data_IF_361544404317
#
_entry.id   IF_361544404317
#
_cell.length_a   1.000
_cell.length_b   1.000
_cell.length_c   1.000
_cell.angle_alpha   90.00
_cell.angle_beta   90.00
_cell.angle_gamma   90.00
#
_symmetry.space_group_name_H-M   'P 1'
#
loop_
_entity.id
_entity.type
_entity.pdbx_description
1 polymer ?
#
# COMPACT_ATOMS: atom_id res chain seq x y z
N UNK A 1 29.33 -7.81 -62.93
CA UNK A 1 29.20 -6.49 -63.08
C UNK A 1 27.19 -6.11 -63.31
N UNK A 2 26.81 -5.44 -61.90
CA UNK A 2 27.26 -4.62 -61.37
C UNK A 2 25.88 -4.57 -60.07
N UNK A 3 26.73 -3.80 -58.88
CA UNK A 3 26.89 -3.62 -57.97
C UNK A 3 25.32 -2.69 -57.60
N UNK A 4 24.42 -2.84 -56.46
CA UNK A 4 23.73 -2.03 -55.51
C UNK A 4 22.10 -2.26 -55.54
N UNK A 5 21.52 -2.37 -54.36
CA UNK A 5 22.08 -1.65 -53.18
C UNK A 5 20.99 -1.98 -51.67
N UNK A 6 21.49 -2.39 -50.87
CA UNK A 6 21.03 -2.54 -49.50
C UNK A 6 20.23 -1.78 -49.16
N UNK A 7 18.57 -1.31 -48.54
CA UNK A 7 18.51 -0.60 -47.64
C UNK A 7 18.87 -0.50 -46.11
N UNK A 8 19.42 0.82 -45.98
CA UNK A 8 20.21 1.62 -44.57
C UNK A 8 18.95 1.33 -43.32
N UNK A 9 19.79 0.65 -42.35
CA UNK A 9 19.39 0.81 -41.21
C UNK A 9 19.08 2.80 -40.90
N UNK A 10 17.75 2.78 -40.65
CA UNK A 10 16.93 3.77 -39.85
C UNK A 10 17.38 3.73 -38.60
N UNK A 11 17.97 3.75 -37.61
CA UNK A 11 17.94 4.07 -36.22
C UNK A 11 16.69 5.54 -36.14
N UNK A 12 16.01 5.47 -35.04
CA UNK A 12 15.19 6.60 -35.11
C UNK A 12 13.94 6.46 -34.34
N UNK A 13 13.98 5.16 -34.46
CA UNK A 13 11.96 5.15 -33.71
C UNK A 13 12.22 6.00 -32.47
N UNK A 14 11.32 6.69 -32.53
CA UNK A 14 11.00 6.98 -31.22
C UNK A 14 10.21 6.29 -30.43
N UNK A 15 10.93 5.12 -29.45
CA UNK A 15 10.18 4.49 -28.68
C UNK A 15 8.82 4.87 -27.97
N UNK A 16 7.55 5.13 -28.06
CA UNK A 16 6.40 5.76 -27.60
C UNK A 16 6.40 5.54 -26.26
N UNK A 17 6.30 5.97 -25.03
CA UNK A 17 6.32 5.48 -23.56
C UNK A 17 4.76 4.43 -23.79
N UNK A 18 5.14 3.67 -23.32
CA UNK A 18 4.16 2.13 -23.46
C UNK A 18 3.07 3.44 -22.40
N UNK A 19 2.13 3.14 -23.07
CA UNK A 19 0.92 3.53 -22.18
C UNK A 19 0.55 3.15 -21.09
N UNK A 20 0.20 3.65 -19.81
CA UNK A 20 -0.35 2.84 -18.33
C UNK A 20 -0.37 1.85 -18.50
N UNK A 21 -1.31 1.48 -19.39
CA UNK A 21 -2.18 0.34 -19.22
C UNK A 21 -1.76 -1.03 -20.18
N UNK A 22 -0.81 -0.47 -20.85
CA UNK A 22 0.53 -1.89 -21.49
C UNK A 22 1.32 -2.12 -19.90
N UNK A 23 1.90 -1.12 -19.42
CA UNK A 23 2.54 -1.21 -18.08
C UNK A 23 1.98 -1.81 -17.22
N UNK A 24 0.58 -1.72 -16.78
CA UNK A 24 -0.25 -2.78 -15.83
C UNK A 24 -0.16 -4.40 -16.52
N UNK A 25 -0.20 -4.50 -17.78
CA UNK A 25 -0.58 -5.36 -18.37
C UNK A 25 0.86 -6.63 -18.23
N UNK A 26 1.94 -5.54 -18.25
CA UNK A 26 3.62 -6.01 -18.83
C UNK A 26 4.10 -6.35 -16.51
N UNK A 27 3.34 -6.13 -16.11
CA UNK A 27 3.74 -6.05 -15.02
C UNK A 27 3.15 -7.58 -14.26
N UNK A 28 1.73 -8.02 -14.46
CA UNK A 28 1.03 -8.66 -14.34
C UNK A 28 1.62 -9.63 -15.08
N UNK A 29 2.31 -10.18 -16.16
CA UNK A 29 2.91 -10.91 -16.85
C UNK A 29 4.38 -11.55 -16.57
N UNK A 30 5.63 -10.10 -16.13
CA UNK A 30 6.76 -10.42 -15.49
C UNK A 30 7.63 -10.70 -14.71
N UNK A 31 6.55 -10.78 -13.88
CA UNK A 31 7.02 -11.14 -12.30
C UNK A 31 6.50 -12.27 -11.49
N UNK A 32 7.70 -12.93 -11.22
CA UNK A 32 6.80 -14.25 -10.01
C UNK A 32 6.35 -14.15 -8.89
N UNK A 33 4.87 -13.29 -8.86
CA UNK A 33 4.08 -12.73 -8.00
C UNK A 33 4.38 -13.71 -6.50
N UNK A 34 3.97 -15.40 -6.43
CA UNK A 34 4.19 -16.42 -5.66
C UNK A 34 5.95 -16.14 -5.08
N UNK A 35 6.43 -16.24 -5.91
CA UNK A 35 8.14 -15.69 -5.47
C UNK A 35 8.34 -14.46 -4.51
N UNK A 36 7.89 -13.23 -4.95
CA UNK A 36 7.79 -12.25 -4.27
C UNK A 36 6.83 -12.16 -3.07
N UNK A 37 5.74 -12.59 -2.81
CA UNK A 37 5.14 -12.74 -1.56
C UNK A 37 5.72 -14.08 -0.56
N UNK A 38 6.36 -14.76 -1.31
CA UNK A 38 6.98 -16.02 -0.44
C UNK A 38 8.68 -14.88 0.58
N UNK A 39 9.05 -14.60 -0.33
CA UNK A 39 9.87 -13.31 0.34
C UNK A 39 9.74 -12.34 1.05
N UNK A 40 8.57 -11.81 1.02
CA UNK A 40 8.05 -11.03 1.92
C UNK A 40 7.56 -12.06 3.25
N UNK A 41 7.09 -12.82 3.57
CA UNK A 41 6.52 -14.30 4.04
C UNK A 41 7.75 -13.90 4.43
N UNK A 42 8.98 -15.04 3.91
CA UNK A 42 10.35 -14.71 4.98
C UNK A 42 10.78 -13.83 5.86
N UNK A 43 10.68 -12.86 5.11
CA UNK A 43 11.19 -11.34 5.92
C UNK A 43 10.30 -10.95 6.81
N UNK A 44 9.11 -11.16 7.28
CA UNK A 44 7.88 -10.81 8.48
C UNK A 44 8.16 -11.97 9.02
N UNK A 45 8.53 -13.08 9.16
CA UNK A 45 8.43 -14.51 9.28
C UNK A 45 7.09 -14.89 9.92
N UNK A 46 6.47 -15.06 8.95
CA UNK A 46 5.22 -15.47 8.33
C UNK A 46 5.54 -17.18 8.55
N UNK A 47 4.89 -17.53 9.12
CA UNK A 47 5.19 -19.44 9.35
C UNK A 47 3.52 -20.14 8.96
N UNK A 48 3.94 -21.44 8.64
CA UNK A 48 2.22 -22.10 8.96
C UNK A 48 1.66 -22.19 10.29
N UNK A 49 2.17 -21.84 11.76
CA UNK A 49 1.64 -21.70 12.59
C UNK A 49 0.75 -19.90 12.13
N UNK A 50 1.13 -19.27 12.01
CA UNK A 50 0.61 -18.08 11.53
C UNK A 50 -0.51 -17.74 10.92
N UNK A 51 -0.49 -18.65 9.76
CA UNK A 51 -1.76 -19.17 8.93
C UNK A 51 -2.74 -20.16 9.19
N UNK A 52 -1.92 -20.70 10.70
CA UNK A 52 -2.89 -21.70 11.55
C UNK A 52 -4.02 -20.83 12.60
N UNK A 53 -2.91 -19.86 12.90
CA UNK A 53 -4.56 -18.64 13.87
C UNK A 53 -5.14 -17.99 13.04
N UNK A 54 -4.43 -17.14 11.54
CA UNK A 54 -5.50 -16.98 10.99
C UNK A 54 -6.56 -18.17 10.23
N UNK A 55 -6.88 -18.59 9.88
CA UNK A 55 -8.04 -19.49 9.39
C UNK A 55 -8.58 -20.03 11.22
N UNK A 56 -8.09 -20.60 12.11
CA UNK A 56 -9.14 -20.60 13.40
C UNK A 56 -9.67 -19.54 13.82
N UNK A 57 -8.95 -18.18 13.56
CA UNK A 57 -9.65 -17.06 13.89
C UNK A 57 -11.22 -16.55 12.89
N UNK A 58 -10.42 -16.98 11.53
CA UNK A 58 -11.96 -16.83 10.18
C UNK A 58 -13.44 -17.03 11.03
N UNK A 59 -13.84 -17.53 11.60
CA UNK A 59 -14.93 -17.84 12.28
C UNK A 59 -15.29 -16.54 13.09
N UNK A 60 -14.83 -16.02 13.86
CA UNK A 60 -14.94 -15.06 14.67
C UNK A 60 -14.61 -13.57 14.05
N UNK A 61 -13.79 -13.28 13.31
CA UNK A 61 -14.09 -11.94 12.10
C UNK A 61 -15.07 -12.48 11.58
N UNK A 62 -15.43 -12.96 10.57
CA UNK A 62 -16.62 -13.48 9.66
C UNK A 62 -17.74 -13.13 10.13
N UNK A 63 -18.20 -13.98 11.31
CA UNK A 63 -19.58 -13.29 12.33
C UNK A 63 -19.41 -11.69 12.46
N UNK A 64 -18.04 -11.05 12.35
CA UNK A 64 -18.62 -9.64 12.62
C UNK A 64 -18.41 -8.93 11.32
N UNK A 65 -17.93 -9.27 9.95
CA UNK A 65 -17.81 -9.08 8.81
C UNK A 65 -18.58 -7.22 8.46
N UNK A 66 -20.07 -7.44 8.77
CA UNK A 66 -20.63 -6.50 8.84
C UNK A 66 -19.78 -5.22 9.01
N UNK A 67 -19.88 -4.99 10.49
CA UNK A 67 -19.86 -4.29 11.33
C UNK A 67 -17.90 -3.79 11.10
N UNK A 68 -17.19 -4.59 11.21
CA UNK A 68 -15.59 -4.26 10.44
C UNK A 68 -15.85 -3.88 9.24
N UNK A 69 -16.69 -4.57 8.25
CA UNK A 69 -16.43 -3.41 6.72
C UNK A 69 -17.18 -1.82 6.85
N UNK A 70 -18.56 -2.16 7.77
CA UNK A 70 -19.19 -0.58 8.22
C UNK A 70 -17.91 0.33 8.31
N UNK A 71 -17.35 -0.16 10.16
CA UNK A 71 -16.26 0.61 10.49
C UNK A 71 -15.67 1.43 9.80
N UNK A 72 -15.19 0.27 8.53
CA UNK A 72 -14.04 1.26 8.02
C UNK A 72 -14.60 2.20 6.55
N UNK A 73 -15.30 1.69 6.17
CA UNK A 73 -16.07 3.30 5.47
C UNK A 73 -16.43 4.35 6.01
N UNK A 74 -16.68 3.94 7.41
CA UNK A 74 -17.68 5.32 8.10
C UNK A 74 -16.31 6.29 8.20
N UNK A 75 -15.08 5.57 8.58
CA UNK A 75 -13.67 5.76 8.81
C UNK A 75 -13.29 7.05 7.80
N UNK A 76 -13.67 6.38 6.49
CA UNK A 76 -13.53 6.83 5.01
C UNK A 76 -14.26 8.22 5.03
N UNK A 77 -15.34 8.14 5.83
CA UNK A 77 -16.33 9.38 5.33
C UNK A 77 -15.70 10.71 6.19
N UNK A 78 -15.45 10.03 7.15
CA UNK A 78 -14.69 10.98 8.13
C UNK A 78 -13.89 12.12 7.41
N UNK A 79 -13.31 11.62 6.48
CA UNK A 79 -11.92 12.56 5.68
C UNK A 79 -12.16 12.87 4.44
N UNK A 80 -12.41 14.30 4.11
CA UNK A 80 -12.66 14.76 2.70
C UNK A 80 -12.18 14.38 1.51
N UNK A 81 -10.94 13.93 1.88
CA UNK A 81 -9.87 13.31 0.99
C UNK A 81 -9.95 12.04 0.49
N UNK A 82 -10.73 11.08 1.61
CA UNK A 82 -11.34 9.44 1.11
C UNK A 82 -12.66 9.88 0.99
N UNK A 83 -13.29 10.54 1.53
CA UNK A 83 -14.88 10.66 1.35
C UNK A 83 -15.71 11.11 -0.36
N UNK A 84 -14.35 11.55 -1.17
CA UNK A 84 -14.66 11.76 -2.14
C UNK A 84 -14.69 10.96 -2.91
N UNK A 85 -14.59 9.65 -2.60
CA UNK A 85 -14.64 8.21 -3.37
C UNK A 85 -16.19 8.33 -3.57
N UNK A 86 -16.71 8.09 -2.77
CA UNK A 86 -17.88 7.65 -2.54
C UNK A 86 -19.02 8.83 -2.73
N UNK A 87 -18.89 9.63 -3.19
CA UNK A 87 -19.56 11.15 -3.39
C UNK A 87 -20.23 10.86 -5.01
N UNK A 88 -21.73 11.18 -4.87
CA UNK A 88 -22.70 11.39 -6.60
C UNK A 88 -21.87 12.82 -7.06
N UNK A 89 -22.18 13.01 -8.14
CA UNK A 89 -21.57 14.59 -9.13
C UNK A 89 -22.23 15.37 -7.71
N UNK A 90 -23.07 15.90 -7.57
CA UNK A 90 -23.95 16.92 -6.79
C UNK A 90 -23.37 16.79 -4.78
N UNK A 91 -22.24 15.99 -4.54
CA UNK A 91 -21.36 15.67 -3.58
C UNK A 91 -22.14 15.17 -2.49
N UNK A 92 -23.24 14.40 -2.76
CA UNK A 92 -24.08 13.20 -1.47
C UNK A 92 -23.52 12.17 -1.97
N UNK A 93 -23.57 11.39 -0.55
CA UNK A 93 -22.91 10.49 -0.40
C UNK A 93 -23.80 9.11 -1.73
N UNK A 94 -22.97 8.34 -1.99
CA UNK A 94 -23.20 7.14 -2.79
C UNK A 94 -23.43 6.17 -1.98
N UNK A 95 -24.94 5.70 -1.71
CA UNK A 95 -25.04 4.45 -0.83
C UNK A 95 -25.16 3.50 -1.40
N UNK A 96 -25.43 3.18 -2.59
CA UNK A 96 -25.64 1.78 -3.77
C UNK A 96 -23.70 1.61 -3.82
N UNK A 97 -23.01 2.95 -4.40
CA UNK A 97 -21.64 2.27 -4.32
C UNK A 97 -20.78 1.78 -2.81
N UNK A 98 -21.53 2.64 -1.72
CA UNK A 98 -21.26 1.71 -0.52
C UNK A 98 -21.25 0.73 0.12
N UNK A 99 -22.60 0.03 -0.32
CA UNK A 99 -23.03 -1.25 -0.17
C UNK A 99 -22.29 -1.96 -0.66
N UNK A 100 -21.75 -2.02 -2.21
CA UNK A 100 -21.45 -2.50 -3.04
C UNK A 100 -19.89 -2.96 -2.47
N UNK A 101 -19.08 -1.95 -1.93
CA UNK A 101 -18.21 -1.48 -1.51
C UNK A 101 -17.61 -2.09 -0.44
N UNK A 102 -18.40 -2.40 0.65
CA UNK A 102 -18.60 -2.94 1.96
C UNK A 102 -18.51 -4.21 1.52
N UNK A 103 -19.66 -5.45 0.52
CA UNK A 103 -19.83 -6.19 0.43
C UNK A 103 -18.48 -7.16 -0.12
N UNK A 104 -17.70 -6.37 -1.10
CA UNK A 104 -16.06 -6.58 -1.98
C UNK A 104 -14.99 -6.23 -0.67
N UNK A 105 -15.16 -5.72 0.01
CA UNK A 105 -14.08 -5.50 1.34
C UNK A 105 -14.40 -6.92 1.91
N UNK A 106 -15.95 -7.32 2.56
CA UNK A 106 -16.17 -8.23 3.23
C UNK A 106 -15.66 -10.04 2.45
N UNK A 107 -15.50 -9.55 1.36
CA UNK A 107 -14.61 -10.77 0.20
C UNK A 107 -13.75 -10.78 0.28
N UNK A 108 -12.95 -9.77 0.19
CA UNK A 108 -11.34 -9.81 0.46
C UNK A 108 -11.00 -10.02 1.89
N UNK A 109 -11.79 -10.15 2.75
CA UNK A 109 -11.19 -10.61 4.31
C UNK A 109 -11.60 -12.32 4.16
N UNK A 110 -12.83 -12.45 3.71
CA UNK A 110 -13.15 -14.05 3.57
C UNK A 110 -12.14 -14.79 2.39
N UNK A 111 -11.41 -14.06 1.53
CA UNK A 111 -10.51 -14.79 0.94
C UNK A 111 -9.09 -14.50 1.33
N UNK A 112 -8.96 -13.64 2.14
CA UNK A 112 -7.64 -12.91 3.21
C UNK A 112 -7.71 -14.46 4.86
N UNK A 113 -8.51 -15.20 5.09
CA UNK A 113 -8.57 -16.16 5.39
C UNK A 113 -8.44 -17.47 5.30
N UNK A 114 -8.81 -17.78 3.85
CA UNK A 114 -8.97 -18.75 2.87
C UNK A 114 -7.23 -18.62 2.14
N UNK A 115 -6.38 -17.76 2.41
CA UNK A 115 -5.25 -17.43 1.76
C UNK A 115 -4.67 -19.00 1.62
N UNK A 116 -3.75 -19.15 0.33
CA UNK A 116 -3.10 -19.77 0.14
C UNK A 116 -1.93 -18.62 -1.01
N UNK A 117 -0.79 -19.57 -0.35
CA UNK A 117 0.39 -18.98 -1.19
C UNK A 117 0.50 -19.41 -2.18
N UNK A 118 -0.40 -19.10 -3.46
CA UNK A 118 -0.41 -20.00 -4.61
C UNK A 118 -0.62 -18.61 -5.69
N UNK A 119 -0.26 -19.21 -7.20
CA UNK A 119 -0.64 -17.88 -8.29
C UNK A 119 -1.54 -17.17 -8.15
N UNK A 120 -2.96 -17.80 -7.56
CA UNK A 120 -4.01 -16.60 -7.73
C UNK A 120 -4.01 -15.44 -6.88
N UNK A 121 -3.91 -15.81 -5.53
CA UNK A 121 -4.14 -15.11 -4.28
C UNK A 121 -3.37 -13.48 -5.27
N UNK A 122 -2.24 -13.67 -4.92
CA UNK A 122 -1.15 -12.42 -5.34
C UNK A 122 -1.77 -11.44 -6.71
N UNK A 123 -2.16 -12.52 -7.47
CA UNK A 123 -2.84 -11.49 -8.76
C UNK A 123 -3.65 -10.95 -8.41
N UNK A 124 -4.93 -11.40 -7.48
CA UNK A 124 -6.21 -10.85 -7.31
C UNK A 124 -5.75 -9.78 -6.19
N UNK A 125 -4.54 -9.38 -5.23
CA UNK A 125 -4.06 -8.71 -4.64
C UNK A 125 -3.94 -7.21 -5.70
N UNK A 126 -2.48 -7.80 -6.56
CA UNK A 126 -2.28 -6.68 -7.54
C UNK A 126 -2.88 -5.98 -8.24
N UNK A 127 -4.69 -7.19 -8.93
CA UNK A 127 -5.61 -6.29 -9.91
C UNK A 127 -6.25 -5.21 -8.86
N UNK A 128 -6.53 -5.48 -7.53
CA UNK A 128 -6.88 -4.56 -6.95
C UNK A 128 -6.02 -3.34 -6.30
N UNK A 129 -5.19 -3.02 -6.60
CA UNK A 129 -3.79 -2.29 -6.32
C UNK A 129 -4.03 -1.56 -7.33
N UNK A 130 -4.08 -2.24 -8.56
CA UNK A 130 -4.10 -1.69 -10.15
C UNK A 130 -5.55 -1.22 -10.19
N UNK A 131 -6.76 -1.30 -9.83
CA UNK A 131 -8.09 -0.69 -9.74
C UNK A 131 -7.99 0.54 -8.90
N UNK A 132 -6.93 0.65 -7.63
CA UNK A 132 -7.44 2.01 -6.76
C UNK A 132 -6.31 3.01 -7.56
N UNK A 133 -5.01 2.58 -8.06
CA UNK A 133 -4.04 3.75 -8.40
C UNK A 133 -4.44 4.07 -9.75
N UNK A 134 -4.87 3.16 -10.33
CA UNK A 134 -5.56 3.45 -12.37
C UNK A 134 -6.71 3.52 -12.85
N UNK A 135 -7.73 4.07 -11.59
CA UNK A 135 -9.28 3.96 -12.15
C UNK A 135 -9.64 3.74 -13.56
N UNK A 136 -10.91 3.15 -14.08
CA UNK A 136 -10.91 2.56 -15.03
C UNK A 136 -11.46 4.15 -15.68
N UNK A 137 -11.70 4.13 -17.02
CA UNK A 137 -11.76 5.45 -17.81
C UNK A 137 -13.26 6.16 -17.66
N UNK A 138 -14.71 5.62 -17.01
CA UNK A 138 -15.64 5.54 -16.10
C UNK A 138 -15.79 6.62 -15.07
N UNK A 139 -14.03 6.10 -14.32
CA UNK A 139 -14.16 6.66 -13.14
C UNK A 139 -12.93 7.60 -12.89
N UNK A 140 -11.97 7.87 -14.37
CA UNK A 140 -11.13 8.71 -13.82
C UNK A 140 -10.79 9.94 -13.86
N UNK A 141 -12.22 10.88 -13.80
CA UNK A 141 -13.03 11.65 -13.09
C UNK A 141 -12.13 12.18 -11.48
N UNK A 142 -12.47 10.93 -10.74
CA UNK A 142 -12.06 10.85 -9.44
C UNK A 142 -10.48 10.67 -9.22
N UNK A 143 -9.92 10.45 -10.01
CA UNK A 143 -8.35 10.07 -10.00
C UNK A 143 -7.97 8.86 -9.41
N UNK A 144 -6.36 9.14 -8.68
CA UNK A 144 -6.14 8.05 -8.32
C UNK A 144 -6.48 8.04 -6.46
N UNK A 145 -6.29 6.70 -5.96
CA UNK A 145 -6.61 6.64 -4.34
C UNK A 145 -5.05 6.90 -4.24
N UNK A 146 -4.58 8.15 -3.57
CA UNK A 146 -3.04 8.12 -2.75
C UNK A 146 -2.60 6.92 -2.00
N UNK A 147 -1.66 6.41 -2.17
CA UNK A 147 -1.32 5.09 -2.19
C UNK A 147 -1.10 5.01 -0.36
N UNK A 148 -0.87 6.22 0.50
CA UNK A 148 -0.64 6.97 1.76
C UNK A 148 -1.70 6.13 2.45
N UNK A 149 -3.11 6.41 1.90
CA UNK A 149 -4.47 5.95 2.45
C UNK A 149 -4.47 4.24 2.31
N UNK A 150 -3.81 3.46 1.27
CA UNK A 150 -3.88 2.08 1.16
C UNK A 150 -3.36 1.53 2.15
N UNK A 151 -1.99 2.20 2.91
CA UNK A 151 -0.67 1.95 3.74
C UNK A 151 -2.27 2.27 5.30
N UNK A 152 -2.44 2.92 5.33
CA UNK A 152 -3.35 3.06 6.28
C UNK A 152 -4.71 3.12 6.62
N UNK A 153 -5.33 2.26 5.47
CA UNK A 153 -6.12 1.26 5.48
C UNK A 153 -5.91 -0.16 5.80
N UNK A 154 -4.91 -0.32 6.24
CA UNK A 154 -3.96 -1.39 6.04
C UNK A 154 -4.08 -1.31 7.83
N UNK A 155 -3.26 -0.64 8.36
CA UNK A 155 -2.90 -0.30 9.50
C UNK A 155 -4.75 -0.14 10.31
N UNK A 156 -5.56 0.19 10.06
CA UNK A 156 -6.83 0.51 10.50
C UNK A 156 -7.88 -0.90 10.45
N UNK A 157 -7.41 -1.82 9.05
CA UNK A 157 -8.06 -2.66 9.65
C UNK A 157 -7.49 -3.94 10.23
N UNK A 158 -5.75 -3.41 10.26
CA UNK A 158 -5.45 -4.47 11.75
C UNK A 158 -5.88 -4.29 13.07
N UNK A 159 -5.85 -2.94 13.38
CA UNK A 159 -6.33 -2.66 14.40
C UNK A 159 -7.88 -3.20 14.50
N UNK A 160 -8.82 -2.79 13.78
CA UNK A 160 -10.57 -3.32 14.03
C UNK A 160 -10.19 -4.91 14.16
N UNK A 161 -9.52 -5.45 13.60
CA UNK A 161 -8.83 -7.28 13.38
C UNK A 161 -8.70 -7.58 15.05
N UNK A 162 -7.87 -6.66 15.29
CA UNK A 162 -7.25 -6.86 17.08
C UNK A 162 -8.48 -6.36 17.97
N UNK A 163 -8.78 -5.77 18.17
CA UNK A 163 -10.47 -5.36 18.23
C UNK A 163 -11.44 -6.90 18.51
N UNK A 164 -11.50 -6.75 17.61
CA UNK A 164 -12.65 -8.38 17.66
C UNK A 164 -12.24 -9.47 18.35
N UNK A 165 -10.88 -9.80 17.82
CA UNK A 165 -10.38 -10.69 18.98
C UNK A 165 -10.37 -10.45 20.31
N UNK A 166 -10.08 -9.05 20.79
CA UNK A 166 -9.40 -9.16 22.26
C UNK A 166 -11.18 -9.33 22.66
N UNK A 167 -12.36 -8.90 22.15
CA UNK A 167 -13.78 -8.87 22.24
C UNK A 167 -14.54 -10.46 21.98
N UNK A 168 -13.44 -11.07 22.02
CA UNK A 168 -14.32 -12.53 21.15
C UNK A 168 -13.84 -14.13 21.34
N UNK A 169 -12.33 -13.65 21.95
CA UNK A 169 -11.42 -14.75 22.75
C UNK A 169 -11.17 -14.79 24.05
N UNK A 170 -10.95 -15.57 24.58
CA UNK A 170 -11.01 -15.45 26.08
C UNK A 170 -9.53 -15.70 26.66
N UNK A 171 -8.69 -16.18 25.96
CA UNK A 171 -6.87 -16.43 26.26
C UNK A 171 -6.42 -15.26 25.38
N UNK A 172 -6.22 -14.12 26.59
CA UNK A 172 -4.68 -12.77 25.86
C UNK A 172 -4.09 -13.06 25.36
N UNK A 173 -3.35 -14.28 25.66
CA UNK A 173 -1.64 -14.87 24.65
C UNK A 173 -1.99 -15.75 22.96
N UNK A 174 -3.52 -16.02 23.03
CA UNK A 174 -3.78 -16.63 21.65
C UNK A 174 -4.13 -15.61 21.02
N UNK A 175 -4.86 -14.06 21.63
CA UNK A 175 -5.16 -13.30 21.21
C UNK A 175 -4.12 -12.40 20.47
N UNK A 176 -2.95 -11.83 21.56
CA UNK A 176 -1.91 -11.56 21.35
C UNK A 176 -1.04 -11.90 19.78
N UNK A 177 -1.14 -13.76 19.40
CA UNK A 177 -0.38 -14.07 18.55
C UNK A 177 -1.37 -14.15 17.72
N UNK A 178 -2.59 -14.29 17.23
CA UNK A 178 -3.55 -14.04 16.51
C UNK A 178 -3.59 -12.86 15.75
N UNK A 179 -3.00 -11.60 16.74
CA UNK A 179 -3.42 -10.20 16.27
C UNK A 179 -2.03 -10.56 15.60
N UNK A 180 -0.84 -10.76 15.49
CA UNK A 180 0.43 -10.61 15.18
C UNK A 180 0.78 -11.71 14.05
N UNK A 181 -0.05 -12.95 13.78
CA UNK A 181 -0.60 -13.49 12.59
C UNK A 181 -0.99 -12.59 11.39
N UNK A 182 -2.04 -11.73 12.18
CA UNK A 182 -2.99 -11.54 10.77
C UNK A 182 -2.08 -9.96 10.35
N UNK A 183 -1.21 -9.37 11.74
CA UNK A 183 -0.45 -8.13 11.05
C UNK A 183 0.53 -8.56 10.10
N UNK A 184 1.15 -9.76 10.39
CA UNK A 184 1.98 -10.13 9.05
C UNK A 184 1.73 -10.94 7.64
N UNK A 185 0.47 -11.02 7.80
CA UNK A 185 -0.72 -11.43 6.77
C UNK A 185 -0.42 -9.97 5.93
N UNK A 186 -1.32 -8.97 6.90
CA UNK A 186 -1.88 -7.96 5.63
C UNK A 186 -0.31 -6.93 5.48
N UNK A 187 0.86 -7.60 6.21
CA UNK A 187 2.24 -6.98 5.45
C UNK A 187 2.40 -7.43 4.31
N UNK A 188 1.88 -8.64 4.37
CA UNK A 188 2.07 -9.45 2.66
C UNK A 188 1.55 -8.97 1.59
N UNK A 189 0.22 -8.74 2.16
CA UNK A 189 -1.02 -7.97 1.37
C UNK A 189 -0.52 -6.77 0.60
N UNK A 190 -0.13 -5.70 1.59
CA UNK A 190 0.52 -4.51 1.37
C UNK A 190 1.29 -4.52 0.34
N UNK A 191 2.46 -5.52 0.26
CA UNK A 191 2.87 -5.41 -0.62
C UNK A 191 3.11 -5.18 -2.08
N UNK A 192 2.09 -6.43 -2.26
CA UNK A 192 1.48 -6.92 -3.45
C UNK A 192 0.75 -5.78 -3.92
N UNK A 193 -0.04 -5.28 -3.15
CA UNK A 193 -0.93 -4.01 -3.37
C UNK A 193 -0.30 -2.90 -3.86
N UNK A 194 0.98 -2.60 -3.28
CA UNK A 194 1.74 -1.29 -3.21
C UNK A 194 2.35 -1.52 -4.69
N UNK A 195 2.84 -2.66 -5.01
CA UNK A 195 3.48 -2.56 -6.45
C UNK A 195 2.45 -2.41 -7.66
N UNK A 196 1.22 -2.20 -7.46
CA UNK A 196 -0.16 -1.65 -7.98
C UNK A 196 -0.12 -0.16 -8.44
N UNK A 197 0.84 0.64 -7.13
CA UNK A 197 1.44 2.06 -7.16
C UNK A 197 2.46 2.34 -7.98
N UNK A 198 3.61 1.80 -6.97
CA UNK A 198 4.67 2.08 -7.36
C UNK A 198 5.75 0.96 -7.94
N UNK A 199 6.82 1.32 -9.46
CA UNK A 199 7.57 0.72 -9.81
C UNK A 199 8.73 0.43 -9.04
N UNK A 200 9.21 -0.59 -8.08
CA UNK A 200 10.03 -0.76 -7.35
C UNK A 200 11.70 -0.81 -8.18
N UNK A 201 12.17 -0.28 -9.11
CA UNK A 201 13.28 -1.01 -9.57
C UNK A 201 14.72 -0.08 -8.03
N UNK A 202 15.21 -1.52 -7.47
CA UNK A 202 16.08 -1.31 -6.74
C UNK A 202 17.31 -0.07 -7.60
N UNK A 203 17.97 0.92 -6.78
CA UNK A 203 18.95 1.79 -7.11
C UNK A 203 20.46 1.15 -7.11
N UNK A 204 20.65 0.90 -8.23
CA UNK A 204 22.22 -0.38 -8.46
C UNK A 204 23.32 0.21 -7.59
N UNK A 205 23.62 -0.62 -6.87
CA UNK A 205 25.04 -0.72 -5.74
C UNK A 205 25.91 -0.32 -6.92
N UNK A 206 26.60 1.44 -6.12
CA UNK A 206 27.69 1.63 -7.06
C UNK A 206 28.85 1.01 -6.21
N UNK A 207 30.20 1.52 -6.67
CA UNK A 207 31.57 0.83 -6.09
C UNK A 207 31.20 1.41 -4.55
N UNK A 208 31.76 0.57 -3.45
CA UNK A 208 32.45 0.66 -2.53
C UNK A 208 32.99 2.07 -2.06
N UNK A 209 32.41 3.40 -2.02
CA UNK A 209 33.60 3.93 -1.21
C UNK A 209 35.09 3.89 -0.96
N UNK A 210 35.79 4.53 -1.94
CA UNK A 210 37.74 4.06 -1.52
C UNK A 210 37.93 3.96 0.29
N UNK A 211 38.25 3.09 0.58
CA UNK A 211 39.24 2.78 2.10
C UNK A 211 39.44 4.61 2.06
N UNK A 212 38.64 4.76 3.32
CA UNK A 212 38.94 6.05 4.03
C UNK A 212 40.66 6.18 4.03
N UNK A 213 40.99 7.34 3.38
CA UNK A 213 41.88 7.67 3.53
C UNK A 213 42.39 7.90 5.12
N UNK A 214 43.15 7.81 5.77
CA UNK A 214 43.36 8.52 7.25
C UNK A 214 43.68 10.37 7.09
N UNK A 215 42.86 10.91 6.86
CA UNK A 215 42.13 12.15 7.10
C UNK A 215 41.20 12.70 8.02
N UNK A 216 41.48 12.88 9.06
CA UNK A 216 40.91 14.36 9.75
C UNK A 216 39.27 14.30 9.79
N UNK A 217 39.02 13.88 11.49
CA UNK A 217 37.65 14.10 11.69
C UNK A 217 37.22 15.79 11.71
N UNK A 218 36.78 16.00 10.34
CA UNK A 218 36.38 17.68 10.12
C UNK A 218 35.68 17.77 8.96
N UNK A 219 34.08 18.07 9.26
CA UNK A 219 33.15 18.28 8.14
C UNK A 219 32.32 17.60 7.98
N UNK A 220 31.03 17.89 8.58
CA UNK A 220 29.65 17.31 8.45
C UNK A 220 29.21 18.20 6.96
N UNK A 221 29.17 17.38 6.34
CA UNK A 221 28.59 18.00 4.27
C UNK A 221 27.57 19.25 4.83
N UNK A 222 27.61 20.51 4.88
CA UNK A 222 27.26 21.81 4.98
C UNK A 222 25.75 22.02 4.54
N UNK A 223 26.20 21.44 3.02
CA UNK A 223 24.30 21.22 2.66
C UNK A 223 23.58 20.16 3.63
N UNK A 224 23.77 19.04 4.66
CA UNK A 224 22.82 18.67 4.89
C UNK A 224 22.76 19.20 6.23
N UNK A 225 23.60 19.89 7.32
CA UNK A 225 23.65 21.05 8.50
C UNK A 225 22.00 21.84 7.88
N UNK A 226 22.60 22.28 6.54
CA UNK A 226 21.30 23.84 6.38
C UNK A 226 20.35 22.88 6.16
N UNK A 227 19.37 21.83 5.88
CA UNK A 227 18.49 21.21 5.94
C UNK A 227 17.57 20.31 7.18
N UNK A 228 18.82 20.08 8.39
CA UNK A 228 18.45 20.19 9.51
C UNK A 228 18.09 21.44 10.05
N UNK A 229 18.71 22.33 10.06
CA UNK A 229 18.63 23.62 11.02
C UNK A 229 17.47 24.24 10.36
N UNK A 230 17.08 23.88 8.93
CA UNK A 230 15.84 24.82 8.69
C UNK A 230 14.27 24.26 8.97
N UNK A 231 14.79 22.47 9.05
CA UNK A 231 13.63 22.26 9.78
C UNK A 231 13.38 22.25 11.03
N UNK A 232 14.77 22.38 12.13
CA UNK A 232 14.41 22.85 13.38
C UNK A 232 14.17 24.41 14.01
N UNK A 233 14.16 25.39 13.09
CA UNK A 233 13.58 26.49 13.28
C UNK A 233 12.86 26.97 12.51
N UNK A 234 11.96 26.56 11.31
CA UNK A 234 10.90 26.98 10.95
C UNK A 234 9.86 26.25 12.12
N UNK A 235 9.95 25.83 13.45
CA UNK A 235 9.35 25.06 14.15
C UNK A 235 9.49 25.65 15.48
N UNK A 236 9.73 26.93 15.72
CA UNK A 236 10.07 28.00 16.67
C UNK A 236 9.03 29.17 16.45
N UNK A 237 8.60 30.02 15.48
CA UNK A 237 7.46 30.80 15.03
C UNK A 237 6.25 30.59 15.15
N UNK A 238 5.66 29.79 15.12
CA UNK A 238 4.28 29.13 15.98
C UNK A 238 3.85 28.85 17.34
N UNK A 239 4.36 29.79 18.15
CA UNK A 239 4.25 29.78 19.70
C UNK A 239 4.58 31.72 20.07
N UNK A 240 3.53 32.55 19.66
CA UNK A 240 3.63 33.47 20.49
C UNK A 240 2.48 33.70 21.30
N UNK A 241 1.99 33.89 22.13
CA UNK A 241 0.79 33.87 23.44
C UNK A 241 -0.25 34.92 22.81
N UNK A 242 -1.20 34.73 23.03
CA UNK A 242 -2.81 35.51 23.41
C UNK A 242 -2.50 35.85 24.67
N UNK A 243 -2.33 37.74 24.69
CA UNK A 243 -2.40 38.12 25.55
C UNK A 243 -3.81 39.27 25.61
N UNK A 244 -4.39 38.97 26.23
CA UNK A 244 -5.82 40.12 26.79
C UNK A 244 -5.77 41.55 26.65
N UNK A 245 -6.19 42.27 25.68
CA UNK A 245 -6.78 43.52 25.92
C UNK A 245 -7.77 43.84 26.81
N UNK A 246 -7.95 43.90 28.07
CA UNK A 246 -9.46 44.45 28.57
C UNK A 246 -9.22 46.09 28.85
N UNK A 247 -10.00 46.91 27.75
CA UNK A 247 -10.28 47.86 28.71
C UNK A 247 -12.04 47.90 28.48
#
# INVERSE_FOLDING_TARGET
MLLAGLPHNGMGGIVKPATHSEFARASLMIFDWPARMQQMADFVGFTEDDLALVRSSGPILLARAEELTTAVYDHFLQFPQTARFFLTPEGEIDQTRLDRRKHSLARWLRNSIDFQLDEQFPVFLLAMGVVHSNPSLERGYLGSVPARFMIGTMSFAQTAIANVLSEDMDDPSQVLHTSVAWNKLLMLQLDVLLAGYVTETPTPATAPPPPADDEDEEGEPEGMRRVLTNILDGNRTNGAPNQSQGE
#
